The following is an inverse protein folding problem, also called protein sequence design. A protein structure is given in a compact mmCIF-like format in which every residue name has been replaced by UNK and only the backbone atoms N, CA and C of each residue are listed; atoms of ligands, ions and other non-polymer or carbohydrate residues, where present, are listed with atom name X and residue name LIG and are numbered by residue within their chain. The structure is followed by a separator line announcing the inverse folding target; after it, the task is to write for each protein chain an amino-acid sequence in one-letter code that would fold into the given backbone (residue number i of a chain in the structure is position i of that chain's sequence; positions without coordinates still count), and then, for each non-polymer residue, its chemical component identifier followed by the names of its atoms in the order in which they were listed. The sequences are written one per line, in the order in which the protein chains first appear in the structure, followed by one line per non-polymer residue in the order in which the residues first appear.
data_IF_004094217003
#
_entry.id   IF_004094217003
#
_cell.length_a   1.000
_cell.length_b   1.000
_cell.length_c   1.000
_cell.angle_alpha   90.00
_cell.angle_beta   90.00
_cell.angle_gamma   90.00
#
_symmetry.space_group_name_H-M   'P 1'
#
loop_
_entity.id
_entity.type
_entity.pdbx_description
1 polymer ?
#
# COMPACT_ATOMS: atom_id res chain seq x y z
N UNK A 1 -61.28 7.52 -19.48
CA UNK A 1 -59.35 7.13 -19.08
C UNK A 1 -58.51 8.51 -18.61
N UNK A 2 -57.66 8.66 -17.74
CA UNK A 2 -56.83 9.53 -17.29
C UNK A 2 -55.77 9.53 -17.51
N UNK A 3 -55.40 10.54 -18.45
CA UNK A 3 -53.82 10.21 -19.67
C UNK A 3 -52.84 11.55 -18.09
N UNK A 4 -51.81 10.52 -17.86
CA UNK A 4 -50.79 11.09 -17.20
C UNK A 4 -50.18 11.96 -17.84
N UNK A 5 -50.15 13.17 -17.12
CA UNK A 5 -49.73 14.71 -17.79
C UNK A 5 -48.49 14.89 -17.17
N UNK A 6 -47.51 13.85 -16.91
CA UNK A 6 -46.11 14.20 -15.85
C UNK A 6 -45.07 14.24 -17.02
N UNK A 7 -44.75 14.82 -17.48
CA UNK A 7 -43.46 15.15 -18.20
C UNK A 7 -41.69 14.64 -17.23
N UNK A 8 -41.76 13.62 -17.72
CA UNK A 8 -39.97 13.03 -16.83
C UNK A 8 -39.32 14.05 -17.45
N UNK A 9 -39.08 15.06 -17.07
CA UNK A 9 -37.33 15.75 -17.52
C UNK A 9 -36.37 15.04 -16.67
N UNK A 10 -35.84 13.81 -17.06
CA UNK A 10 -34.01 13.33 -16.34
C UNK A 10 -33.57 14.10 -16.55
N UNK A 11 -33.17 15.33 -15.44
CA UNK A 11 -32.11 16.27 -15.64
C UNK A 11 -30.54 15.70 -16.29
N UNK A 12 -30.33 15.71 -17.15
CA UNK A 12 -29.07 15.50 -18.05
C UNK A 12 -27.92 15.90 -17.37
N UNK A 13 -26.41 15.54 -17.79
CA UNK A 13 -25.66 15.80 -16.89
C UNK A 13 -25.46 17.16 -17.63
N UNK A 14 -24.89 18.16 -16.62
CA UNK A 14 -24.48 19.60 -17.09
C UNK A 14 -23.06 19.39 -17.34
N UNK A 15 -22.40 20.51 -17.69
CA UNK A 15 -21.35 20.83 -17.73
C UNK A 15 -20.71 21.09 -16.43
N UNK A 16 -19.61 20.39 -16.24
CA UNK A 16 -19.06 20.74 -14.74
C UNK A 16 -20.25 19.64 -13.75
N UNK A 17 -21.24 19.05 -14.56
CA UNK A 17 -21.56 18.31 -12.78
C UNK A 17 -20.86 16.49 -12.69
N UNK A 18 -20.98 16.45 -11.41
CA UNK A 18 -20.12 15.70 -10.85
C UNK A 18 -18.84 16.24 -10.36
N UNK A 19 -18.34 15.13 -9.31
CA UNK A 19 -17.43 15.43 -8.35
C UNK A 19 -15.80 15.40 -9.37
N UNK A 20 -15.52 16.74 -8.92
CA UNK A 20 -13.89 16.97 -9.61
C UNK A 20 -12.85 16.20 -9.49
N UNK A 21 -12.09 15.46 -10.55
CA UNK A 21 -11.49 13.99 -10.31
C UNK A 21 -10.18 14.40 -9.12
N UNK A 22 -10.06 13.51 -8.30
CA UNK A 22 -9.09 13.71 -7.58
C UNK A 22 -9.53 14.42 -6.05
N UNK A 23 -10.59 15.33 -5.94
CA UNK A 23 -10.77 15.77 -4.77
C UNK A 23 -10.76 15.56 -3.38
N UNK A 24 -11.47 14.36 -3.29
CA UNK A 24 -11.20 13.88 -1.95
C UNK A 24 -10.01 13.33 -1.71
N UNK A 25 -8.94 12.39 -2.87
CA UNK A 25 -7.61 12.56 -2.78
C UNK A 25 -6.67 13.34 -1.97
N UNK A 26 -6.92 14.76 -2.58
CA UNK A 26 -6.00 16.19 -2.71
C UNK A 26 -6.88 16.20 -0.65
N UNK A 27 -7.65 16.44 -0.37
CA UNK A 27 -8.21 16.00 0.95
C UNK A 27 -7.62 15.63 1.76
N UNK A 28 -7.54 13.93 1.89
CA UNK A 28 -6.89 13.14 2.51
C UNK A 28 -5.87 13.25 2.86
N UNK A 29 -4.93 13.65 1.26
CA UNK A 29 -3.65 13.77 1.13
C UNK A 29 -3.01 15.42 2.11
N UNK A 30 -3.94 16.24 2.64
CA UNK A 30 -3.84 17.32 3.08
C UNK A 30 -4.02 17.36 4.64
N UNK A 31 -5.02 15.86 4.72
CA UNK A 31 -4.99 15.78 6.24
C UNK A 31 -3.82 15.19 6.87
N UNK A 32 -2.87 14.10 6.13
CA UNK A 32 -2.19 13.38 5.79
C UNK A 32 -0.84 14.31 6.76
N UNK A 33 -0.60 15.16 5.36
CA UNK A 33 0.58 15.86 5.51
C UNK A 33 0.37 16.86 6.75
N UNK A 34 -0.95 17.39 7.32
CA UNK A 34 -0.89 18.23 8.51
C UNK A 34 -1.04 17.32 9.54
N UNK A 35 -1.05 15.96 9.73
CA UNK A 35 -0.86 15.21 10.79
C UNK A 35 0.59 14.78 10.93
N UNK A 36 1.01 14.55 9.78
CA UNK A 36 2.88 14.60 9.99
C UNK A 36 3.68 16.01 10.54
N UNK A 37 3.16 16.81 10.26
CA UNK A 37 3.73 17.92 10.65
C UNK A 37 3.68 18.50 12.59
N UNK A 38 2.29 17.64 12.71
CA UNK A 38 2.16 18.14 14.37
C UNK A 38 2.83 16.70 15.12
N UNK A 39 4.04 16.20 14.20
CA UNK A 39 5.17 15.62 14.95
C UNK A 39 4.30 13.61 15.56
N UNK A 40 3.52 13.08 15.16
CA UNK A 40 2.85 12.24 15.73
C UNK A 40 2.32 11.55 14.54
N UNK A 41 2.46 10.75 13.90
CA UNK A 41 1.67 9.69 12.51
C UNK A 41 0.92 8.75 12.74
N UNK A 42 -0.39 8.26 12.68
CA UNK A 42 -1.21 7.05 12.87
C UNK A 42 -0.10 6.09 12.84
N UNK A 43 0.52 5.81 12.02
CA UNK A 43 1.74 4.72 11.70
C UNK A 43 2.52 4.84 12.67
N UNK A 44 3.63 5.95 12.74
CA UNK A 44 4.07 6.08 14.12
C UNK A 44 3.97 5.54 15.87
N UNK A 45 2.25 6.15 15.82
CA UNK A 45 1.86 5.57 17.09
C UNK A 45 1.68 3.68 16.50
N UNK A 46 1.24 3.36 15.46
CA UNK A 46 1.07 1.24 15.41
C UNK A 46 2.59 1.04 15.75
N UNK A 47 3.71 1.71 14.96
CA UNK A 47 5.09 1.27 15.65
C UNK A 47 5.63 1.00 16.27
N UNK A 48 5.34 2.30 17.25
CA UNK A 48 5.63 2.62 18.72
C UNK A 48 5.25 1.72 19.73
N UNK A 49 3.56 1.06 19.50
CA UNK A 49 2.69 0.52 20.52
C UNK A 49 3.12 -1.10 19.84
N UNK A 50 2.85 -1.79 19.07
CA UNK A 50 4.28 -2.68 18.31
C UNK A 50 5.72 -3.13 19.24
N UNK A 51 5.98 -2.05 19.05
CA UNK A 51 7.43 -2.23 19.31
C UNK A 51 7.51 -2.33 21.30
N UNK A 52 6.26 -1.27 21.85
CA UNK A 52 6.54 -1.63 23.44
C UNK A 52 6.53 -2.88 24.15
N UNK A 53 5.16 -3.26 23.09
CA UNK A 53 4.27 -4.83 23.25
C UNK A 53 4.93 -5.83 23.47
N UNK A 54 6.08 -5.78 22.37
CA UNK A 54 7.10 -6.96 22.07
C UNK A 54 7.92 -6.84 23.29
N UNK A 55 8.54 -5.70 23.50
CA UNK A 55 9.72 -5.19 24.30
C UNK A 55 8.84 -5.60 26.04
N UNK A 56 7.37 -5.28 26.11
CA UNK A 56 7.42 -5.89 27.52
C UNK A 56 7.05 -7.47 27.64
N UNK A 57 6.64 -8.02 26.26
CA UNK A 57 6.38 -9.94 26.21
C UNK A 57 8.01 -9.81 26.33
N UNK A 58 9.05 -9.14 26.23
CA UNK A 58 10.60 -10.12 26.64
C UNK A 58 10.21 -9.58 28.04
N UNK A 59 10.44 -9.24 29.00
CA UNK A 59 10.49 -9.08 30.33
C UNK A 59 9.45 -9.04 30.93
N UNK A 60 8.47 -9.73 30.84
CA UNK A 60 7.50 -10.58 31.72
C UNK A 60 9.13 -11.69 32.47
N UNK A 61 8.90 -11.46 33.61
CA UNK A 61 9.85 -13.19 34.28
C UNK A 61 8.70 -13.88 34.98
N UNK A 62 9.63 -14.64 35.33
CA UNK A 62 8.93 -15.94 36.43
C UNK A 62 8.71 -15.16 37.90
N UNK A 63 9.76 -14.30 37.89
CA UNK A 63 10.04 -13.44 39.38
C UNK A 63 8.97 -12.57 39.24
N UNK A 64 8.16 -11.96 38.47
CA UNK A 64 7.01 -11.30 38.84
C UNK A 64 5.69 -11.89 38.96
N UNK A 65 5.39 -13.01 38.27
CA UNK A 65 4.20 -14.01 38.53
C UNK A 65 4.39 -15.46 39.60
N UNK A 66 5.69 -15.68 39.77
CA UNK A 66 5.39 -16.33 40.07
C UNK A 66 5.00 -18.38 39.93
N UNK A 67 4.40 -17.83 38.95
CA UNK A 67 4.14 -19.07 38.22
C UNK A 67 4.18 -18.99 36.72
N UNK A 68 4.89 -20.37 36.09
CA UNK A 68 5.53 -20.39 34.39
C UNK A 68 4.22 -20.05 33.88
N UNK A 69 3.09 -20.43 34.22
CA UNK A 69 2.05 -20.88 33.19
C UNK A 69 1.37 -19.34 33.01
N UNK A 70 1.26 -18.17 34.37
CA UNK A 70 0.61 -17.35 34.30
C UNK A 70 2.16 -16.44 33.68
N UNK A 71 3.03 -17.07 33.54
CA UNK A 71 4.39 -15.92 32.69
C UNK A 71 4.03 -16.14 31.45
N UNK A 72 3.91 -17.79 31.41
CA UNK A 72 3.69 -18.03 29.26
C UNK A 72 2.27 -17.21 28.41
N UNK A 73 1.18 -17.30 29.58
CA UNK A 73 0.30 -16.40 28.97
C UNK A 73 0.07 -14.96 29.02
N UNK A 74 1.11 -14.49 30.04
CA UNK A 74 0.91 -12.82 29.91
C UNK A 74 1.86 -12.63 28.83
N UNK A 75 2.95 -13.18 28.21
CA UNK A 75 3.95 -13.43 27.53
C UNK A 75 3.25 -13.42 25.75
N UNK A 76 2.00 -14.78 25.83
CA UNK A 76 1.65 -14.80 24.47
C UNK A 76 0.29 -13.72 24.32
N UNK A 77 -0.33 -13.33 25.39
CA UNK A 77 -1.07 -11.94 25.29
C UNK A 77 -0.70 -10.86 24.48
N UNK A 78 0.12 -10.38 24.77
CA UNK A 78 1.54 -9.28 24.29
C UNK A 78 1.69 -9.33 23.37
N UNK A 79 2.31 -10.88 22.68
CA UNK A 79 2.43 -10.79 21.46
C UNK A 79 1.82 -10.97 20.52
N UNK A 80 0.68 -11.69 20.72
CA UNK A 80 -0.68 -11.27 20.27
C UNK A 80 -1.18 -9.74 20.17
N UNK A 81 -1.44 -8.95 20.54
CA UNK A 81 -1.12 -7.48 20.60
C UNK A 81 -0.54 -7.20 19.90
N UNK A 82 0.99 -7.50 20.13
CA UNK A 82 1.65 -6.88 18.90
C UNK A 82 1.53 -7.48 18.10
N UNK A 83 1.42 -8.93 17.72
CA UNK A 83 0.82 -9.19 16.17
C UNK A 83 -0.56 -8.28 15.40
N UNK A 84 -1.13 -8.42 16.32
CA UNK A 84 -2.24 -7.26 15.73
C UNK A 84 -2.32 -6.15 15.23
N UNK A 85 -1.67 -5.22 16.14
CA UNK A 85 -1.00 -3.96 15.49
C UNK A 85 -0.14 -4.25 14.09
N UNK A 86 1.02 -5.03 14.20
CA UNK A 86 1.83 -5.37 12.88
C UNK A 86 0.91 -5.34 11.75
N UNK A 87 -0.19 -6.08 12.05
CA UNK A 87 -1.30 -6.35 10.75
C UNK A 87 -1.53 -5.03 10.63
N UNK A 88 -2.47 -4.03 10.86
CA UNK A 88 -3.01 -2.60 10.70
C UNK A 88 -1.72 -1.95 10.17
N UNK A 89 0.12 -2.36 10.53
CA UNK A 89 0.70 -1.42 10.36
C UNK A 89 1.33 -1.90 8.74
N UNK A 90 0.87 -3.29 8.49
CA UNK A 90 1.64 -3.96 7.31
C UNK A 90 1.13 -3.07 5.99
N UNK A 91 0.06 -2.71 5.69
CA UNK A 91 0.01 -2.07 4.67
C UNK A 91 0.32 -0.89 3.71
N UNK A 92 1.20 -0.04 5.06
CA UNK A 92 2.07 1.53 4.61
C UNK A 92 3.43 0.80 4.84
N UNK A 93 3.73 -0.42 5.05
CA UNK A 93 5.49 -1.09 5.18
C UNK A 93 5.36 -1.18 4.30
N UNK A 94 4.84 -2.75 3.74
CA UNK A 94 5.13 -3.39 2.54
C UNK A 94 4.50 -3.06 1.07
N UNK A 95 5.63 -2.85 -0.18
CA UNK A 95 5.01 -2.82 -1.26
C UNK A 95 3.39 -3.59 -1.50
N UNK A 96 2.64 -2.93 -2.54
CA UNK A 96 1.41 -3.73 -2.82
C UNK A 96 1.88 -3.80 -3.98
N UNK A 97 1.68 -5.39 -4.80
CA UNK A 97 1.94 -5.80 -5.91
C UNK A 97 0.94 -4.95 -6.66
N UNK A 98 -0.35 -4.25 -6.94
CA UNK A 98 -0.36 -3.29 -7.85
C UNK A 98 0.12 -1.66 -7.83
N UNK A 99 1.42 -1.60 -7.11
CA UNK A 99 2.25 -0.31 -7.53
C UNK A 99 3.38 -0.69 -8.29
N UNK A 100 3.56 -1.86 -8.60
CA UNK A 100 4.50 -2.41 -9.24
C UNK A 100 4.31 -2.27 -10.91
N UNK A 101 4.64 -1.76 -11.65
CA UNK A 101 4.40 -1.31 -13.01
C UNK A 101 4.42 -2.36 -13.76
N UNK A 102 3.77 -3.61 -14.21
CA UNK A 102 3.85 -4.69 -15.32
C UNK A 102 3.68 -3.98 -16.67
N UNK A 103 4.00 -2.73 -17.22
CA UNK A 103 3.79 -1.91 -18.13
C UNK A 103 4.87 -1.33 -17.97
N UNK A 104 5.38 -1.15 -19.95
CA UNK A 104 6.63 -0.66 -20.36
C UNK A 104 6.00 1.10 -20.02
N UNK A 105 7.07 2.05 -20.18
CA UNK A 105 7.52 3.16 -20.24
C UNK A 105 5.56 3.49 -21.18
N UNK A 106 5.56 4.90 -20.08
CA UNK A 106 4.13 5.78 -20.62
C UNK A 106 2.99 4.60 -20.77
N UNK A 107 3.02 3.26 -20.08
CA UNK A 107 1.32 2.24 -19.85
C UNK A 107 1.57 1.61 -21.54
N UNK A 108 2.97 1.85 -22.29
CA UNK A 108 2.62 0.98 -23.43
C UNK A 108 3.09 -0.64 -22.98
N UNK A 109 2.46 -1.30 -24.12
CA UNK A 109 3.11 -3.00 -23.10
C UNK A 109 4.74 -3.21 -22.56
N UNK A 110 4.58 -3.76 -21.94
CA UNK A 110 6.07 -4.42 -21.59
C UNK A 110 6.36 -5.03 -22.97
N UNK A 111 8.08 -4.01 -23.33
CA UNK A 111 8.68 -4.89 -24.62
C UNK A 111 9.01 -6.53 -23.77
N UNK A 112 8.17 -7.77 -23.80
CA UNK A 112 8.68 -8.62 -23.96
C UNK A 112 9.89 -9.12 -25.49
N UNK A 113 10.74 -8.84 -24.94
CA UNK A 113 11.72 -9.09 -26.08
C UNK A 113 12.50 -10.21 -25.22
N UNK A 114 11.94 -11.44 -26.27
CA UNK A 114 12.53 -12.50 -26.55
C UNK A 114 13.08 -12.22 -26.73
N UNK A 115 14.42 -12.17 -25.87
CA UNK A 115 16.46 -12.43 -26.37
C UNK A 115 16.22 -13.76 -27.37
N UNK A 116 15.84 -14.32 -28.21
CA UNK A 116 16.33 -14.94 -29.16
C UNK A 116 17.49 -14.80 -29.36
N UNK A 117 18.33 -15.28 -28.96
CA UNK A 117 19.73 -15.42 -29.03
C UNK A 117 20.01 -16.21 -30.88
N UNK A 118 19.83 -15.20 -31.66
CA UNK A 118 19.95 -16.20 -32.81
C UNK A 118 20.92 -17.54 -32.39
N UNK A 119 21.08 -18.54 -32.53
CA UNK A 119 22.59 -19.25 -32.92
C UNK A 119 22.62 -19.29 -33.88
N UNK A 120 23.02 -17.79 -34.95
CA UNK A 120 24.07 -17.38 -35.97
C UNK A 120 23.55 -16.07 -36.04
N UNK A 121 23.88 -15.40 -35.24
CA UNK A 121 24.92 -13.67 -34.32
C UNK A 121 26.17 -13.99 -33.98
N UNK A 122 27.19 -13.88 -34.98
CA UNK A 122 28.57 -14.05 -34.73
C UNK A 122 28.61 -12.16 -33.54
N UNK A 123 29.37 -12.56 -32.62
CA UNK A 123 29.39 -11.52 -31.35
C UNK A 123 29.97 -10.01 -32.38
N UNK A 124 30.62 -10.05 -33.21
CA UNK A 124 30.90 -8.63 -34.17
C UNK A 124 29.33 -7.87 -33.80
N UNK A 125 28.61 -8.60 -34.32
CA UNK A 125 26.90 -8.17 -34.80
C UNK A 125 26.82 -7.84 -33.64
N UNK A 126 26.45 -9.17 -32.73
CA UNK A 126 25.99 -8.28 -31.56
C UNK A 126 26.11 -7.17 -30.76
N UNK A 127 27.69 -6.67 -30.67
CA UNK A 127 28.27 -5.59 -30.07
C UNK A 127 27.98 -4.65 -31.36
N UNK A 128 27.89 -4.85 -32.50
CA UNK A 128 27.47 -3.30 -33.77
C UNK A 128 25.55 -2.92 -33.01
N UNK A 129 24.92 -3.80 -32.39
CA UNK A 129 23.60 -3.66 -32.61
C UNK A 129 23.01 -2.98 -31.06
N UNK A 130 24.16 -3.35 -30.24
CA UNK A 130 23.97 -2.73 -28.86
C UNK A 130 24.60 -1.54 -28.79
N UNK A 131 25.65 -1.06 -29.45
CA UNK A 131 25.41 0.32 -28.93
C UNK A 131 24.60 1.39 -29.63
N UNK A 132 24.73 2.46 -28.54
CA UNK A 132 23.28 3.57 -28.16
C UNK A 132 23.74 4.19 -29.87
N UNK A 133 22.50 4.41 -30.74
CA UNK A 133 22.24 5.53 -31.81
C UNK A 133 22.50 6.87 -31.22
N UNK A 134 23.34 7.34 -31.43
CA UNK A 134 23.44 9.02 -31.48
C UNK A 134 22.89 9.60 -32.20
#
# INVERSE_FOLDING_TARGET
MIENNQKKSKGGARAGAGRKTGSLTKRTRQIAEAVATQGITPLEVMMKVMHQLYEEAGNVSEQDLGDKELVSEARIKLLNMAATVGRHAAPYIHPRLSAIEHTGKDGAPLQSGVLVVPSSMSVEDWERSAQPKH
#
